data_IF_100277839922
#
_entry.id   IF_100277839922
#
_cell.length_a   1.000
_cell.length_b   1.000
_cell.length_c   1.000
_cell.angle_alpha   90.00
_cell.angle_beta   90.00
_cell.angle_gamma   90.00
#
_symmetry.space_group_name_H-M   'P 1'
#
loop_
_entity.id
_entity.type
_entity.pdbx_description
1 polymer ?
#
# COMPACT_ATOMS: atom_id res chain seq x y z
N UNK A 1 -19.74 5.75 -5.88
CA UNK A 1 -19.15 4.42 -5.50
C UNK A 1 -18.61 4.00 -5.01
N UNK A 2 -18.48 2.83 -4.17
CA UNK A 2 -17.73 2.66 -2.88
C UNK A 2 -16.55 1.43 -3.39
N UNK A 3 -15.34 1.46 -4.12
CA UNK A 3 -14.61 0.11 -3.94
C UNK A 3 -13.78 0.03 -3.43
N UNK A 4 -14.22 -1.16 -2.59
CA UNK A 4 -13.04 -2.28 -1.94
C UNK A 4 -11.86 -2.24 -2.33
N UNK A 5 -11.06 -1.84 -1.50
CA UNK A 5 -9.91 -1.53 -1.31
C UNK A 5 -9.19 -3.18 -1.67
N UNK A 6 -9.47 -4.25 -1.02
CA UNK A 6 -8.49 -5.59 -0.60
C UNK A 6 -9.24 -6.20 -2.17
N UNK A 7 -9.99 -6.44 -3.20
CA UNK A 7 -10.33 -6.38 -3.99
C UNK A 7 -9.64 -6.27 -5.45
N UNK A 8 -9.25 -4.95 -5.53
CA UNK A 8 -8.45 -4.53 -6.28
C UNK A 8 -6.44 -4.75 -5.85
N UNK A 9 -6.28 -4.60 -4.85
CA UNK A 9 -4.96 -5.17 -4.44
C UNK A 9 -4.76 -6.72 -4.36
N UNK A 10 -5.62 -7.70 -3.93
CA UNK A 10 -6.07 -9.06 -4.68
C UNK A 10 -5.18 -9.36 -5.86
N UNK A 11 -6.29 -8.92 -7.27
CA UNK A 11 -6.03 -8.80 -8.60
C UNK A 11 -5.08 -8.26 -8.66
N UNK A 12 -4.27 -7.34 -8.35
CA UNK A 12 -2.87 -6.88 -8.18
C UNK A 12 -1.62 -7.40 -8.06
N UNK A 13 -1.85 -8.06 -6.77
CA UNK A 13 -0.84 -9.33 -6.78
C UNK A 13 -0.90 -10.03 -7.57
N UNK A 14 -1.84 -10.83 -7.79
CA UNK A 14 -2.01 -12.35 -7.37
C UNK A 14 -1.88 -11.95 -9.45
N UNK A 15 -2.33 -11.37 -10.09
CA UNK A 15 -2.45 -11.83 -11.34
C UNK A 15 -1.74 -10.91 -12.23
N UNK A 16 -2.11 -9.10 -11.86
CA UNK A 16 -1.10 -8.08 -13.05
C UNK A 16 0.56 -8.40 -12.64
N UNK A 17 0.86 -8.04 -11.52
CA UNK A 17 2.33 -8.24 -11.33
C UNK A 17 2.81 -9.30 -11.63
N UNK A 18 2.65 -10.78 -11.33
CA UNK A 18 3.31 -11.83 -12.23
C UNK A 18 2.91 -12.18 -13.07
N UNK A 19 1.53 -12.59 -13.78
CA UNK A 19 0.93 -12.48 -15.01
C UNK A 19 1.20 -11.23 -16.20
N UNK A 20 0.93 -10.29 -15.76
CA UNK A 20 1.05 -9.19 -17.25
C UNK A 20 2.00 -8.81 -16.99
N UNK A 21 2.83 -8.66 -16.05
CA UNK A 21 3.83 -7.98 -16.20
C UNK A 21 5.11 -8.77 -15.94
N UNK A 22 5.02 -9.85 -15.48
CA UNK A 22 6.18 -10.92 -15.45
C UNK A 22 7.22 -10.63 -14.71
N UNK A 23 6.86 -10.26 -13.00
CA UNK A 23 7.62 -9.38 -12.00
C UNK A 23 8.40 -10.99 -11.58
N UNK A 24 9.18 -10.49 -10.71
CA UNK A 24 10.48 -11.21 -10.25
C UNK A 24 9.29 -11.53 -8.77
N UNK A 25 9.76 -13.00 -7.94
CA UNK A 25 9.45 -13.18 -6.69
C UNK A 25 9.12 -11.98 -5.90
N UNK A 26 10.41 -11.99 -5.71
CA UNK A 26 11.41 -10.59 -4.83
C UNK A 26 10.50 -9.24 -5.18
N UNK A 27 10.49 -8.81 -6.10
CA UNK A 27 10.05 -7.38 -6.71
C UNK A 27 8.44 -7.81 -6.13
N UNK A 28 7.52 -8.74 -6.45
CA UNK A 28 6.11 -8.87 -6.16
C UNK A 28 6.28 -9.01 -4.14
N UNK A 29 7.19 -9.35 -3.45
CA UNK A 29 7.11 -9.72 -2.11
C UNK A 29 7.27 -8.05 -1.71
N UNK A 30 7.73 -7.46 -2.33
CA UNK A 30 8.71 -5.81 -1.61
C UNK A 30 7.62 -4.65 -2.22
N UNK A 31 6.57 -5.28 -3.42
CA UNK A 31 5.24 -4.24 -3.67
C UNK A 31 4.45 -4.51 -2.54
N UNK A 32 4.46 -5.98 -1.92
CA UNK A 32 2.97 -6.73 -0.85
C UNK A 32 4.03 -6.07 0.42
N UNK A 33 5.01 -5.71 0.73
CA UNK A 33 4.88 -5.44 2.16
C UNK A 33 4.96 -4.08 1.86
N UNK A 34 5.60 -3.36 0.79
CA UNK A 34 5.13 -1.08 0.67
C UNK A 34 3.35 -1.29 1.22
N UNK A 35 2.67 -2.28 0.25
CA UNK A 35 1.40 -2.03 0.52
C UNK A 35 0.86 -2.32 1.61
N UNK A 36 1.49 -3.57 2.16
CA UNK A 36 0.88 -3.78 3.32
C UNK A 36 0.80 -2.74 4.58
N UNK A 37 2.08 -1.92 4.84
CA UNK A 37 2.58 -0.69 5.58
C UNK A 37 1.82 0.23 5.40
N UNK A 38 1.27 0.97 3.97
CA UNK A 38 0.25 1.75 3.47
C UNK A 38 -0.84 1.31 4.35
N UNK A 39 -1.67 0.54 3.95
CA UNK A 39 -2.94 -0.20 4.38
C UNK A 39 -2.89 -0.08 5.94
N UNK A 40 -2.07 -0.30 6.39
CA UNK A 40 -2.18 -0.21 8.03
C UNK A 40 -2.44 1.28 8.77
N UNK A 41 -1.19 1.73 7.79
CA UNK A 41 -1.02 3.30 8.14
C UNK A 41 -2.54 3.90 7.89
N UNK A 42 -2.92 3.54 6.38
CA UNK A 42 -4.00 3.95 6.52
C UNK A 42 -5.60 4.03 7.22
N UNK A 43 -5.98 2.64 7.58
CA UNK A 43 -6.72 2.14 8.66
C UNK A 43 -6.45 2.96 9.90
N UNK A 44 -5.21 2.84 10.53
CA UNK A 44 -5.31 3.64 11.58
C UNK A 44 -5.14 5.29 11.65
N UNK A 45 -4.95 5.54 10.81
CA UNK A 45 -5.13 7.43 10.58
C UNK A 45 -6.78 7.69 10.28
N UNK A 46 -7.31 6.41 9.45
CA UNK A 46 -9.26 7.05 9.28
C UNK A 46 -10.16 6.55 10.00
N UNK A 47 -9.06 5.35 10.90
CA UNK A 47 -9.76 4.80 11.66
C UNK A 47 -11.08 3.89 10.98
N UNK A 48 -10.77 3.45 10.69
CA UNK A 48 -11.50 2.17 9.49
C UNK A 48 -11.09 1.24 9.24
N UNK A 49 -11.30 -0.09 9.57
CA UNK A 49 -11.17 -1.67 9.60
C UNK A 49 -10.06 -1.82 8.36
N UNK A 50 -9.33 -2.34 8.41
CA UNK A 50 -8.65 -2.78 7.04
C UNK A 50 -9.38 -3.35 6.16
N UNK A 51 -10.22 -4.59 6.56
CA UNK A 51 -11.05 -4.81 5.52
C UNK A 51 -11.96 -4.12 5.25
N UNK A 52 -12.52 -3.03 5.23
CA UNK A 52 -13.42 -2.18 5.06
C UNK A 52 -12.87 -0.55 4.38
N UNK A 53 -11.31 -0.67 4.18
CA UNK A 53 -10.87 0.39 3.06
C UNK A 53 -11.53 0.14 1.88
N UNK A 54 -11.88 1.88 1.42
CA UNK A 54 -11.77 1.69 -0.24
C UNK A 54 -11.33 2.54 -0.98
N UNK A 55 -11.16 2.42 -2.17
CA UNK A 55 -9.83 3.05 -3.08
C UNK A 55 -9.69 4.62 -2.10
N UNK A 56 -11.14 5.81 -1.81
CA UNK A 56 -11.43 6.73 -2.20
C UNK A 56 -10.42 6.87 0.02
N UNK A 57 -10.42 6.19 0.29
CA UNK A 57 -9.77 6.62 1.80
C UNK A 57 -8.12 6.36 1.08
N UNK A 58 -7.15 6.31 0.29
CA UNK A 58 -6.14 6.27 0.35
C UNK A 58 -5.81 7.48 -1.16
N UNK A 59 -6.23 8.91 -0.40
CA UNK A 59 -5.68 10.06 -0.71
C UNK A 59 -4.70 10.89 -0.38
N UNK A 60 -4.28 11.79 -0.87
CA UNK A 60 -3.37 12.48 -1.15
C UNK A 60 -2.28 12.78 0.19
N UNK A 61 -3.67 13.14 0.98
CA UNK A 61 -2.95 13.36 2.38
C UNK A 61 -2.63 12.48 3.46
N UNK A 62 -3.31 11.12 2.68
CA UNK A 62 -2.50 9.57 3.43
C UNK A 62 -1.76 9.37 2.93
N UNK A 63 -1.40 9.25 2.01
CA UNK A 63 -0.15 9.15 1.22
C UNK A 63 1.26 9.95 1.37
N UNK A 64 1.07 11.50 1.36
CA UNK A 64 2.05 12.60 1.85
C UNK A 64 2.13 12.02 3.31
N UNK A 65 1.22 11.77 4.30
CA UNK A 65 1.42 11.22 5.58
C UNK A 65 1.84 10.17 5.80
N UNK A 66 1.85 9.18 5.06
CA UNK A 66 2.75 7.82 5.16
C UNK A 66 3.88 7.53 4.42
N UNK A 67 4.45 8.58 3.87
CA UNK A 67 5.64 8.99 3.35
C UNK A 67 6.55 9.75 4.46
N UNK A 68 5.50 10.37 5.03
CA UNK A 68 6.58 11.28 6.24
C UNK A 68 6.26 10.44 7.63
N UNK A 69 5.31 9.66 7.86
CA UNK A 69 6.01 8.02 9.00
C UNK A 69 6.79 7.50 8.83
N UNK A 70 6.83 6.90 7.07
CA UNK A 70 8.44 6.20 7.00
C UNK A 70 9.71 6.81 7.63
N UNK A 71 10.08 7.71 7.16
CA UNK A 71 10.94 8.57 7.45
C UNK A 71 10.80 9.29 8.99
N UNK A 72 9.96 9.50 9.38
CA UNK A 72 9.95 9.97 10.66
C UNK A 72 9.64 8.80 11.85
N UNK A 73 9.16 8.02 11.47
CA UNK A 73 8.81 7.00 12.72
C UNK A 73 9.79 5.52 12.18
N UNK A 74 9.61 5.34 11.08
CA UNK A 74 10.48 3.72 11.00
C UNK A 74 11.85 4.42 10.14
N UNK A 75 12.55 5.50 10.64
CA UNK A 75 13.86 6.00 10.28
C UNK A 75 14.20 5.20 8.51
N UNK A 76 13.49 5.18 7.73
CA UNK A 76 13.47 4.88 6.53
C UNK A 76 14.69 6.28 5.60
N UNK A 77 15.56 5.91 4.91
CA UNK A 77 16.16 6.85 4.20
C UNK A 77 15.23 6.79 3.09
N UNK A 78 15.39 8.32 2.47
CA UNK A 78 14.89 8.83 1.25
C UNK A 78 14.78 7.27 0.12
N UNK A 79 15.93 6.94 0.21
CA UNK A 79 15.87 5.92 -0.89
C UNK A 79 14.99 5.02 -0.41
N UNK A 80 15.10 4.00 0.80
CA UNK A 80 14.51 3.26 1.44
C UNK A 80 12.77 3.34 1.01
N UNK A 81 12.42 4.77 0.82
CA UNK A 81 10.92 5.30 1.01
C UNK A 81 9.87 5.52 -0.40
N UNK A 82 11.39 5.65 -1.64
CA UNK A 82 10.90 5.61 -2.88
C UNK A 82 11.52 4.51 -3.57
N UNK A 83 11.36 2.98 -2.96
CA UNK A 83 11.75 1.83 -4.00
C UNK A 83 10.98 0.54 -4.56
#
# INVERSE_FOLDING_TARGET
MNHPLASFIKRFLSHYLPVQKGLSVNTIMAYRDALKLLICYAADTVKIAVDQLQVEDIGEKIVLGFLDHLEQNRGCSTRTRNA
#
